data_IF_655487138225
#
_entry.id   IF_655487138225
#
_cell.length_a   1.000
_cell.length_b   1.000
_cell.length_c   1.000
_cell.angle_alpha   90.00
_cell.angle_beta   90.00
_cell.angle_gamma   90.00
#
_symmetry.space_group_name_H-M   'P 1'
#
loop_
_entity.id
_entity.type
_entity.pdbx_description
1 polymer ?
#
# COMPACT_ATOMS: atom_id res chain seq x y z
N UNK A 1 -14.70 3.97 -2.02
CA UNK A 1 -14.16 4.75 -1.12
C UNK A 1 -13.20 5.95 -1.45
N UNK A 2 -13.15 6.61 -0.55
CA UNK A 2 -12.30 8.14 -0.53
C UNK A 2 -10.68 7.52 -0.29
N UNK A 3 -9.90 8.51 -0.72
CA UNK A 3 -8.45 8.56 -0.19
C UNK A 3 -7.76 8.48 0.77
N UNK A 4 -8.68 9.26 2.03
CA UNK A 4 -8.28 9.53 3.02
C UNK A 4 -8.30 8.07 3.87
N UNK A 5 -9.43 6.90 3.27
CA UNK A 5 -9.58 5.80 4.04
C UNK A 5 -8.47 4.93 3.34
N UNK A 6 -7.93 4.88 1.87
CA UNK A 6 -6.92 4.57 1.71
C UNK A 6 -5.45 4.16 2.08
N UNK A 7 -5.36 5.84 2.71
CA UNK A 7 -4.14 6.36 2.76
C UNK A 7 -3.83 5.92 4.68
N UNK A 8 -5.17 5.71 5.29
CA UNK A 8 -5.15 5.02 6.68
C UNK A 8 -5.13 3.07 6.69
N UNK A 9 -5.72 2.73 5.62
CA UNK A 9 -5.78 1.51 5.00
C UNK A 9 -4.12 1.38 5.01
N UNK A 10 -3.15 1.56 4.42
CA UNK A 10 -1.76 1.38 3.96
C UNK A 10 -1.13 2.22 5.23
N UNK A 11 -1.78 3.03 5.99
CA UNK A 11 -0.85 2.97 7.41
C UNK A 11 -1.09 2.05 8.17
N UNK A 12 -1.43 1.22 8.24
CA UNK A 12 -2.31 -0.48 8.94
C UNK A 12 -3.26 0.26 9.96
N UNK A 13 -4.15 1.38 9.64
CA UNK A 13 -4.86 1.97 10.90
C UNK A 13 -6.34 1.51 10.48
N UNK A 14 -6.31 0.76 8.98
CA UNK A 14 -7.61 -0.19 9.24
C UNK A 14 -7.39 -1.12 8.06
N UNK A 15 -7.66 -2.30 9.02
CA UNK A 15 -6.71 -3.91 8.44
C UNK A 15 -8.21 -4.76 7.75
N UNK A 16 -9.65 -4.15 8.26
CA UNK A 16 -10.48 -4.52 7.04
C UNK A 16 -11.22 -3.70 6.10
N UNK A 17 -11.46 -4.26 5.08
CA UNK A 17 -12.38 -3.62 4.00
C UNK A 17 -14.14 -2.86 4.36
N UNK A 18 -14.91 -3.22 3.91
CA UNK A 18 -16.21 -2.33 4.48
C UNK A 18 -16.93 -4.02 4.22
N UNK A 19 -16.63 -4.57 3.34
CA UNK A 19 -16.74 -6.04 2.89
C UNK A 19 -16.56 -7.23 4.25
N UNK A 20 -16.18 -6.57 5.02
CA UNK A 20 -15.67 -7.67 5.92
C UNK A 20 -14.12 -8.11 5.88
N UNK A 21 -13.56 -8.51 4.51
CA UNK A 21 -12.51 -8.64 4.15
C UNK A 21 -11.44 -8.36 4.58
N UNK A 22 -10.45 -9.34 5.18
CA UNK A 22 -9.18 -8.56 5.40
C UNK A 22 -8.55 -7.84 4.70
N UNK A 23 -7.20 -6.81 4.84
CA UNK A 23 -6.56 -5.97 4.36
C UNK A 23 -5.13 -6.88 4.16
N UNK A 24 -4.80 -7.29 3.04
CA UNK A 24 -3.48 -7.57 3.05
C UNK A 24 -2.53 -6.60 1.84
N UNK A 25 -1.35 -5.94 2.73
CA UNK A 25 -0.89 -4.47 2.50
C UNK A 25 0.77 -4.89 1.32
N UNK A 26 0.64 -5.29 0.44
CA UNK A 26 1.34 -4.85 -0.96
C UNK A 26 2.21 -3.31 -1.10
N UNK A 27 3.79 -3.61 -0.61
CA UNK A 27 4.46 -2.73 -0.72
C UNK A 27 5.62 -2.84 -1.53
N UNK A 28 6.47 -1.76 -2.62
CA UNK A 28 7.21 -1.84 -3.49
C UNK A 28 8.78 -1.76 -2.20
N UNK A 29 9.59 -1.99 -2.28
CA UNK A 29 10.77 -1.64 -1.35
C UNK A 29 10.95 -0.47 -1.98
N UNK A 30 12.02 0.59 -0.59
CA UNK A 30 12.38 1.77 -0.85
C UNK A 30 13.29 2.07 -1.85
N UNK A 31 13.95 0.99 -2.26
CA UNK A 31 14.83 0.99 -3.30
C UNK A 31 14.92 1.06 -4.39
N UNK A 32 13.03 1.14 -5.00
CA UNK A 32 12.57 1.53 -5.79
C UNK A 32 11.94 3.23 -6.19
N UNK A 33 11.93 3.82 -6.91
CA UNK A 33 11.70 4.81 -7.21
C UNK A 33 10.18 5.20 -6.75
N UNK A 34 8.90 4.25 -6.91
CA UNK A 34 7.72 4.04 -6.18
C UNK A 34 7.46 3.70 -5.01
N UNK A 35 8.75 2.81 -3.88
CA UNK A 35 8.75 2.75 -2.88
C UNK A 35 9.04 3.80 -2.12
N UNK A 36 10.35 4.43 -3.01
CA UNK A 36 10.66 6.10 -2.16
C UNK A 36 9.50 7.12 -2.50
N UNK A 37 8.85 7.30 -3.26
CA UNK A 37 7.55 8.11 -3.28
C UNK A 37 6.31 7.92 -2.50
N UNK A 38 6.41 6.35 -2.42
CA UNK A 38 5.12 5.67 -1.74
C UNK A 38 5.39 5.86 -0.32
N UNK A 39 6.44 5.72 0.62
CA UNK A 39 7.23 5.93 1.45
C UNK A 39 6.59 7.75 2.03
N UNK A 40 7.14 8.85 1.25
CA UNK A 40 7.16 9.73 1.37
C UNK A 40 5.85 10.52 1.42
N UNK A 41 5.28 10.61 -0.27
CA UNK A 41 3.52 10.86 -0.21
C UNK A 41 2.27 10.59 0.69
N UNK A 42 2.73 8.88 1.22
CA UNK A 42 1.70 8.30 2.10
C UNK A 42 2.20 8.47 3.54
N UNK A 43 3.19 8.28 3.69
CA UNK A 43 3.55 8.02 5.58
C UNK A 43 4.58 9.22 5.81
N UNK A 44 4.89 10.01 4.80
CA UNK A 44 5.33 11.41 5.26
C UNK A 44 7.17 10.32 6.04
N UNK A 45 7.48 9.37 5.69
CA UNK A 45 8.72 9.03 6.71
C UNK A 45 9.42 8.39 5.33
N UNK A 46 10.71 7.86 5.73
CA UNK A 46 11.80 7.71 4.79
C UNK A 46 11.65 6.56 4.99
N UNK A 47 12.36 5.65 3.97
CA UNK A 47 12.43 3.98 3.94
C UNK A 47 12.72 3.21 5.09
N UNK A 48 13.55 4.00 6.27
CA UNK A 48 14.19 3.11 7.20
C UNK A 48 12.63 3.46 8.46
N UNK A 49 12.63 4.25 8.60
CA UNK A 49 11.35 5.16 9.50
C UNK A 49 10.07 4.28 8.74
N UNK A 50 10.05 3.61 7.61
CA UNK A 50 8.40 3.24 7.59
C UNK A 50 8.72 1.62 7.62
N UNK A 51 9.78 0.96 7.60
CA UNK A 51 10.55 -0.28 8.13
C UNK A 51 9.72 -0.71 9.52
N UNK A 52 10.60 0.42 10.20
CA UNK A 52 10.44 0.96 12.04
C UNK A 52 8.72 0.54 12.40
N UNK A 53 8.17 1.75 11.54
CA UNK A 53 6.26 1.91 11.77
C UNK A 53 6.11 0.48 12.07
N UNK A 54 6.10 0.16 10.57
CA UNK A 54 5.75 -1.44 10.39
C UNK A 54 5.91 -2.58 11.37
N UNK A 55 7.26 -2.23 11.66
CA UNK A 55 8.02 -3.58 13.14
C UNK A 55 7.42 -3.10 13.97
N UNK A 56 7.21 -1.72 14.42
CA UNK A 56 6.71 -1.69 15.04
C UNK A 56 5.11 -1.87 15.42
N UNK A 57 4.20 -1.93 14.44
CA UNK A 57 2.67 -2.02 14.25
C UNK A 57 2.61 -3.97 14.67
N UNK A 58 3.82 -4.38 14.43
CA UNK A 58 3.65 -5.92 14.12
C UNK A 58 4.01 -6.53 15.74
N UNK A 59 4.77 -5.96 16.13
CA UNK A 59 5.42 -6.44 17.88
C UNK A 59 4.39 -5.97 18.26
N UNK A 60 3.34 -5.15 18.71
CA UNK A 60 2.06 -4.87 19.41
C UNK A 60 0.73 -5.51 18.89
N UNK A 61 0.76 -6.52 18.18
CA UNK A 61 -0.08 -7.10 17.13
C UNK A 61 -1.24 -6.23 16.70
N UNK A 62 -0.97 -5.20 16.61
CA UNK A 62 -1.76 -4.27 15.54
C UNK A 62 -2.11 -4.32 14.22
N UNK A 63 -1.02 -4.77 13.47
CA UNK A 63 -1.36 -4.71 12.03
C UNK A 63 -0.33 -6.12 11.70
N UNK A 64 -0.82 -6.86 10.85
CA UNK A 64 0.07 -7.78 9.94
C UNK A 64 1.47 -6.85 9.36
N UNK A 65 2.57 -7.89 9.08
CA UNK A 65 3.69 -6.97 8.14
C UNK A 65 3.14 -6.63 6.41
N UNK A 66 3.53 -5.94 5.93
CA UNK A 66 3.48 -5.54 4.35
C UNK A 66 4.25 -6.90 3.67
N UNK A 67 3.54 -7.01 2.54
CA UNK A 67 4.08 -7.87 1.32
C UNK A 67 5.55 -6.72 0.94
N UNK A 68 6.90 -7.28 0.83
CA UNK A 68 7.06 -6.27 0.26
C UNK A 68 8.02 -7.00 -1.06
N UNK A 69 8.14 -5.92 -2.43
CA UNK A 69 7.98 -6.46 -3.98
C UNK A 69 9.08 -5.38 -4.39
N UNK A 70 9.92 -6.08 -5.36
CA UNK A 70 11.06 -5.61 -6.41
C UNK A 70 10.46 -5.17 -7.07
N UNK A 71 9.87 -5.19 -7.86
CA UNK A 71 8.88 -5.13 -9.21
C UNK A 71 7.31 -4.95 -9.04
N UNK A 72 6.99 -3.80 -9.81
CA UNK A 72 5.59 -3.26 -10.01
C UNK A 72 5.00 -4.87 -10.74
N UNK A 73 5.14 -5.50 -11.67
CA UNK A 73 4.49 -6.98 -11.69
C UNK A 73 4.51 -7.71 -10.93
N UNK A 74 5.32 -7.76 -9.82
CA UNK A 74 5.24 -8.85 -8.89
C UNK A 74 4.39 -8.33 -7.58
N UNK A 75 4.12 -6.94 -7.91
CA UNK A 75 2.83 -6.36 -7.01
C UNK A 75 1.55 -6.66 -7.63
N UNK A 76 1.38 -6.18 -8.56
CA UNK A 76 0.26 -6.47 -9.49
C UNK A 76 -0.15 -7.83 -9.70
N UNK A 77 0.85 -8.83 -9.62
CA UNK A 77 0.69 -10.07 -9.54
C UNK A 77 0.07 -10.09 -8.25
N UNK A 78 0.67 -10.50 -7.46
CA UNK A 78 0.21 -10.61 -5.88
C UNK A 78 -1.06 -9.81 -5.80
N UNK A 79 -1.36 -8.85 -5.42
CA UNK A 79 -2.92 -7.98 -5.70
C UNK A 79 -4.03 -8.79 -6.30
N UNK A 80 -3.64 -9.11 -7.59
CA UNK A 80 -4.55 -9.86 -8.53
C UNK A 80 -4.79 -10.92 -8.15
N UNK A 81 -3.66 -12.28 -7.65
CA UNK A 81 -4.10 -13.02 -6.92
C UNK A 81 -4.74 -13.16 -5.47
N UNK A 82 -4.46 -12.22 -4.60
CA UNK A 82 -4.88 -12.19 -3.36
C UNK A 82 -5.98 -10.81 -3.34
N UNK A 83 -6.89 -11.82 -3.24
CA UNK A 83 -8.38 -11.42 -2.33
C UNK A 83 -8.57 -10.48 -1.26
N UNK A 84 -8.61 -8.71 -1.54
CA UNK A 84 -8.38 -7.85 -0.03
C UNK A 84 -7.14 -7.30 -0.06
N UNK A 85 -6.22 -7.26 -1.24
CA UNK A 85 -4.97 -6.97 -1.10
C UNK A 85 -4.93 -5.49 -1.91
N UNK A 86 -3.91 -4.53 -1.12
CA UNK A 86 -4.04 -3.15 -1.71
C UNK A 86 -2.39 -3.14 -2.31
N UNK A 87 -2.15 -2.23 -2.84
CA UNK A 87 -1.07 -1.86 -3.29
C UNK A 87 -0.58 -0.44 -4.58
N UNK A 88 0.71 0.18 -4.18
CA UNK A 88 0.70 1.23 -4.96
C UNK A 88 1.71 1.01 -6.14
N UNK A 89 1.47 1.64 -7.50
CA UNK A 89 2.25 1.05 -8.46
C UNK A 89 2.01 2.76 -8.80
N UNK A 90 2.85 2.69 -10.03
CA UNK A 90 3.21 4.00 -10.67
C UNK A 90 2.14 4.76 -11.47
N UNK A 91 1.43 3.56 -12.50
CA UNK A 91 0.56 3.75 -13.59
C UNK A 91 -0.57 2.75 -13.08
N UNK A 92 -1.66 2.96 -13.45
CA UNK A 92 -3.02 2.33 -13.23
C UNK A 92 -2.92 1.06 -13.75
N UNK A 93 -2.78 -0.20 -13.15
CA UNK A 93 -3.23 -1.42 -13.93
C UNK A 93 -4.27 -1.49 -15.02
N UNK A 94 -3.83 -2.49 -16.01
CA UNK A 94 -4.90 -2.92 -17.47
C UNK A 94 -6.34 -3.47 -16.38
N UNK A 95 -6.30 -3.57 -14.89
CA UNK A 95 -7.59 -4.53 -14.15
C UNK A 95 -7.11 -3.82 -13.10
N UNK A 96 -8.05 -4.04 -12.05
CA UNK A 96 -8.67 -3.74 -10.89
C UNK A 96 -9.42 -2.23 -10.70
N UNK A 97 -9.45 -1.95 -9.10
CA UNK A 97 -10.19 -0.54 -8.76
C UNK A 97 -8.83 0.26 -8.23
N UNK A 98 -8.55 1.23 -9.01
CA UNK A 98 -7.46 2.57 -8.63
C UNK A 98 -7.88 3.96 -8.41
N UNK A 99 -7.35 4.38 -7.64
CA UNK A 99 -7.08 5.49 -6.88
C UNK A 99 -6.07 6.40 -7.01
N UNK A 100 -6.00 7.92 -7.65
CA UNK A 100 -5.09 8.52 -7.93
C UNK A 100 -4.34 9.48 -6.95
N UNK A 101 -3.38 9.49 -6.22
CA UNK A 101 -3.04 9.74 -5.00
C UNK A 101 -2.93 10.93 -5.03
N UNK A 102 -2.51 11.47 -6.07
CA UNK A 102 -2.29 13.16 -6.09
C UNK A 102 -3.03 14.15 -6.91
N UNK A 103 -4.56 13.62 -7.21
CA UNK A 103 -5.62 14.38 -7.72
C UNK A 103 -4.91 15.22 -9.63
N UNK A 104 -3.98 14.72 -10.23
CA UNK A 104 -4.62 15.35 -11.57
C UNK A 104 -5.15 13.88 -12.45
N UNK A 105 -7.04 14.68 -11.77
CA UNK A 105 -8.11 14.54 -12.98
C UNK A 105 -7.71 15.02 -14.49
N UNK A 106 -6.45 14.26 -15.19
CA UNK A 106 -6.18 14.84 -16.44
C UNK A 106 -7.72 14.70 -17.54
N UNK A 107 -8.48 15.64 -17.35
CA UNK A 107 -9.39 15.63 -18.39
C UNK A 107 -9.51 15.11 -19.18
#
# INVERSE_FOLDING_TARGET
MKLPQLKATLRGERLRWPDGSKVTIALLKSNTPIGTTTSRKIYNMSANELNKYWLALVFQGKADAPNFFTSEAELEEFVAQTNGAIGVVSRPPTSGKTILIDGKKTL
#
